data_IF_793441535858
#
_entry.id   IF_793441535858
#
_cell.length_a   1.000
_cell.length_b   1.000
_cell.length_c   1.000
_cell.angle_alpha   90.00
_cell.angle_beta   90.00
_cell.angle_gamma   90.00
#
_symmetry.space_group_name_H-M   'P 1'
#
loop_
_entity.id
_entity.type
_entity.pdbx_description
1 polymer ?
#
# COMPACT_ATOMS: atom_id res chain seq x y z
N UNK A 1 -3.76 -20.99 36.37
CA UNK A 1 -3.85 -20.88 34.98
C UNK A 1 -3.21 -19.54 34.54
N UNK A 2 -2.70 -19.01 33.43
CA UNK A 2 -2.11 -18.30 32.52
C UNK A 2 -3.56 -17.86 31.52
N UNK A 3 -3.82 -16.33 31.42
CA UNK A 3 -4.63 -16.53 30.57
C UNK A 3 -4.42 -16.81 28.99
N UNK A 4 -3.38 -16.87 29.01
CA UNK A 4 -3.16 -17.81 27.43
C UNK A 4 -3.50 -19.07 27.58
N UNK A 5 -3.42 -20.30 28.23
CA UNK A 5 -3.82 -21.35 28.24
C UNK A 5 -5.41 -21.47 28.14
N UNK A 6 -6.16 -20.61 28.84
CA UNK A 6 -7.50 -20.76 28.45
C UNK A 6 -8.20 -20.84 27.34
N UNK A 7 -7.11 -19.36 26.57
CA UNK A 7 -7.39 -19.14 25.24
C UNK A 7 -7.54 -20.07 24.36
N UNK A 8 -6.44 -20.54 24.17
CA UNK A 8 -5.98 -22.05 23.47
C UNK A 8 -6.60 -22.99 23.81
N UNK A 9 -7.44 -23.57 25.34
CA UNK A 9 -8.41 -24.43 25.22
C UNK A 9 -9.98 -23.96 24.60
N UNK A 10 -10.28 -22.75 24.87
CA UNK A 10 -10.81 -22.00 24.30
C UNK A 10 -11.24 -22.14 22.33
N UNK A 11 -10.32 -22.54 21.80
CA UNK A 11 -9.77 -22.07 20.58
C UNK A 11 -10.25 -23.52 20.02
N UNK A 12 -9.29 -24.36 20.66
CA UNK A 12 -9.36 -26.25 20.51
C UNK A 12 -10.67 -26.62 20.51
N UNK A 13 -11.56 -26.06 21.58
CA UNK A 13 -12.36 -26.37 21.57
C UNK A 13 -13.31 -26.09 20.69
N UNK A 14 -13.90 -24.79 20.10
CA UNK A 14 -14.55 -24.60 18.73
C UNK A 14 -14.28 -25.06 17.74
N UNK A 15 -12.70 -24.87 17.40
CA UNK A 15 -12.47 -26.05 16.22
C UNK A 15 -12.65 -27.15 16.46
N UNK A 16 -12.77 -28.05 17.22
CA UNK A 16 -12.68 -29.05 17.64
C UNK A 16 -14.81 -29.65 17.25
N UNK A 17 -15.61 -29.11 17.91
CA UNK A 17 -16.92 -28.54 17.66
C UNK A 17 -17.52 -28.47 15.99
N UNK A 18 -16.71 -27.21 15.37
CA UNK A 18 -17.20 -27.02 14.43
C UNK A 18 -16.72 -28.32 12.90
N UNK A 19 -15.68 -28.84 13.38
CA UNK A 19 -15.06 -30.17 12.69
C UNK A 19 -16.18 -31.05 12.68
N UNK A 20 -16.77 -31.29 13.94
CA UNK A 20 -17.56 -32.44 14.34
C UNK A 20 -19.21 -32.32 13.66
N UNK A 21 -19.49 -30.97 13.16
CA UNK A 21 -20.48 -30.28 12.66
C UNK A 21 -20.03 -30.35 11.37
N UNK A 22 -19.24 -30.69 10.70
CA UNK A 22 -19.22 -30.78 9.41
C UNK A 22 -19.77 -32.32 8.96
N UNK A 23 -19.58 -33.30 9.68
CA UNK A 23 -20.00 -34.75 9.56
C UNK A 23 -18.48 -35.23 8.84
N UNK A 24 -18.50 -36.90 9.16
CA UNK A 24 -17.24 -37.00 8.11
C UNK A 24 -17.14 -37.25 6.68
N UNK A 25 -17.81 -36.09 5.84
CA UNK A 25 -17.61 -35.93 4.84
C UNK A 25 -16.35 -35.86 4.37
N UNK A 26 -15.76 -36.99 3.53
CA UNK A 26 -14.09 -36.50 3.16
C UNK A 26 -14.60 -35.74 2.46
N UNK A 27 -13.51 -34.44 2.64
CA UNK A 27 -13.79 -33.26 1.81
C UNK A 27 -13.28 -33.54 0.93
N UNK A 28 -13.92 -32.91 -0.35
CA UNK A 28 -14.00 -32.71 -1.75
C UNK A 28 -12.52 -32.64 -2.57
N UNK A 29 -11.29 -33.10 -1.86
CA UNK A 29 -9.47 -32.91 -2.03
C UNK A 29 -9.31 -32.87 -3.87
N UNK A 30 -10.50 -34.00 -4.28
CA UNK A 30 -10.51 -34.49 -5.68
C UNK A 30 -11.16 -33.16 -5.96
N UNK A 31 -11.95 -32.50 -5.62
CA UNK A 31 -12.74 -31.45 -6.59
C UNK A 31 -11.62 -29.82 -6.61
N UNK A 32 -11.13 -30.09 -5.20
CA UNK A 32 -9.93 -28.86 -5.32
C UNK A 32 -8.69 -29.34 -6.34
N UNK A 33 -8.61 -30.47 -6.30
CA UNK A 33 -7.24 -30.88 -6.54
C UNK A 33 -7.76 -30.77 -8.14
N UNK A 34 -9.08 -31.05 -8.69
CA UNK A 34 -9.68 -30.48 -10.73
C UNK A 34 -9.64 -29.88 -10.68
N UNK A 35 -10.40 -28.89 -10.02
CA UNK A 35 -10.48 -27.04 -9.93
C UNK A 35 -8.78 -26.03 -9.86
N UNK A 36 -7.59 -26.46 -9.16
CA UNK A 36 -6.76 -26.24 -9.66
C UNK A 36 -6.00 -26.35 -10.18
N UNK A 37 -6.48 -27.98 -11.26
CA UNK A 37 -5.73 -28.14 -12.45
C UNK A 37 -6.43 -27.08 -13.72
N UNK A 38 -7.43 -26.66 -13.56
CA UNK A 38 -8.23 -25.49 -14.45
C UNK A 38 -7.94 -24.42 -14.37
N UNK A 39 -7.41 -24.07 -13.75
CA UNK A 39 -6.73 -22.66 -13.11
C UNK A 39 -4.92 -22.71 -13.89
N UNK A 40 -4.92 -23.83 -13.40
CA UNK A 40 -3.22 -24.01 -14.22
C UNK A 40 -3.30 -23.67 -15.65
N UNK A 41 -4.27 -24.04 -16.14
CA UNK A 41 -4.29 -24.53 -17.53
C UNK A 41 -4.75 -23.37 -18.29
N UNK A 42 -5.38 -22.23 -17.86
CA UNK A 42 -5.94 -21.07 -18.03
C UNK A 42 -4.53 -19.86 -18.35
N UNK A 43 -3.88 -20.45 -17.14
CA UNK A 43 -2.94 -19.11 -17.07
C UNK A 43 -1.68 -19.67 -17.97
N UNK A 44 -1.29 -20.56 -18.38
CA UNK A 44 -0.27 -21.33 -19.31
C UNK A 44 -0.83 -20.71 -20.71
N UNK A 45 -2.10 -20.88 -21.06
CA UNK A 45 -2.80 -19.94 -22.32
C UNK A 45 -2.61 -18.63 -22.76
N UNK A 46 -2.96 -17.71 -21.10
CA UNK A 46 -2.43 -16.60 -21.88
C UNK A 46 -0.88 -15.71 -21.51
N UNK A 47 -0.02 -16.66 -21.24
CA UNK A 47 1.53 -16.57 -21.44
C UNK A 47 1.95 -16.82 -22.92
N UNK A 48 1.13 -17.29 -23.44
CA UNK A 48 2.03 -17.71 -24.95
C UNK A 48 0.97 -16.21 -25.63
N UNK A 49 0.21 -15.90 -25.46
CA UNK A 49 -0.55 -14.52 -26.89
C UNK A 49 -0.12 -13.37 -26.20
N UNK A 50 1.27 -13.56 -24.91
CA UNK A 50 1.79 -11.86 -25.19
C UNK A 50 2.82 -11.94 -25.97
N UNK A 51 3.19 -12.56 -26.43
CA UNK A 51 5.04 -12.74 -27.40
C UNK A 51 4.54 -12.12 -29.11
N UNK A 52 3.64 -11.79 -29.41
CA UNK A 52 3.46 -11.48 -30.76
C UNK A 52 2.88 -9.69 -30.99
N UNK A 53 3.18 -8.91 -29.76
CA UNK A 53 2.51 -7.93 -30.47
C UNK A 53 3.41 -6.68 -29.98
N UNK A 54 5.13 -7.13 -30.19
CA UNK A 54 5.98 -6.23 -29.28
C UNK A 54 6.88 -6.08 -30.52
N UNK A 55 6.52 -5.75 -31.76
CA UNK A 55 7.41 -5.37 -33.15
C UNK A 55 6.65 -4.21 -33.81
N UNK A 56 6.03 -3.35 -33.53
CA UNK A 56 5.36 -2.30 -34.39
C UNK A 56 5.21 -0.86 -33.68
N UNK A 57 6.40 0.11 -32.97
CA UNK A 57 6.41 1.08 -32.73
C UNK A 57 7.30 2.02 -32.59
N UNK A 58 8.25 2.14 -33.62
CA UNK A 58 9.40 3.11 -33.70
C UNK A 58 9.42 3.91 -34.72
N UNK A 59 8.30 4.77 -34.96
CA UNK A 59 8.89 5.67 -36.07
C UNK A 59 7.87 6.54 -35.74
N UNK A 60 8.50 7.69 -34.97
CA UNK A 60 7.65 9.03 -34.49
C UNK A 60 8.42 9.90 -33.46
N UNK A 61 9.83 10.33 -33.36
CA UNK A 61 10.33 11.47 -33.04
C UNK A 61 10.43 12.76 -33.67
N UNK A 62 9.30 13.86 -33.90
CA UNK A 62 9.61 15.00 -34.25
C UNK A 62 9.35 16.06 -33.67
N UNK A 63 10.45 16.95 -33.63
CA UNK A 63 10.65 18.23 -32.47
C UNK A 63 9.43 19.04 -32.36
N UNK A 64 9.44 19.71 -31.11
CA UNK A 64 8.67 20.75 -30.74
C UNK A 64 8.99 21.34 -29.43
N UNK A 65 10.10 22.27 -29.46
CA UNK A 65 10.61 23.52 -28.52
C UNK A 65 9.44 24.44 -28.81
N UNK A 66 8.88 25.28 -27.59
CA UNK A 66 8.24 26.29 -27.32
C UNK A 66 8.37 26.66 -25.50
N UNK A 67 9.25 27.77 -25.19
CA UNK A 67 9.32 28.13 -25.15
C UNK A 67 8.23 29.10 -24.30
N UNK A 68 7.61 29.09 -22.72
CA UNK A 68 6.82 29.72 -22.08
C UNK A 68 6.93 30.44 -21.38
N UNK A 69 7.36 31.38 -20.92
CA UNK A 69 8.07 31.90 -19.57
C UNK A 69 6.58 32.55 -18.66
N UNK A 70 5.99 31.75 -17.56
CA UNK A 70 5.22 32.72 -16.72
C UNK A 70 5.93 32.60 -15.39
N UNK A 71 5.82 33.99 -14.97
CA UNK A 71 6.25 34.63 -13.49
C UNK A 71 4.91 34.41 -12.58
N UNK A 72 5.37 33.30 -11.68
CA UNK A 72 4.24 32.76 -10.14
C UNK A 72 4.68 33.63 -9.18
N UNK A 73 4.23 34.42 -8.62
CA UNK A 73 4.14 35.21 -7.50
C UNK A 73 4.50 34.57 -6.16
N UNK A 74 4.80 34.64 -5.09
CA UNK A 74 4.47 34.19 -3.97
C UNK A 74 3.11 33.64 -3.10
N UNK A 75 2.71 33.16 -2.94
CA UNK A 75 1.71 32.69 -2.46
C UNK A 75 1.65 31.86 -0.79
N UNK A 76 2.43 32.89 -0.38
CA UNK A 76 2.42 32.13 1.21
C UNK A 76 1.03 32.19 1.87
N UNK A 77 0.63 30.91 2.06
CA UNK A 77 -0.53 30.56 2.69
C UNK A 77 -0.41 28.99 3.21
N UNK A 78 0.20 29.44 4.65
CA UNK A 78 0.32 27.75 4.82
C UNK A 78 -0.93 27.41 5.12
N UNK A 79 -1.43 25.60 5.26
CA UNK A 79 -2.76 25.66 5.45
C UNK A 79 -2.49 24.62 6.71
N UNK A 80 -3.16 24.68 7.39
CA UNK A 80 -3.07 23.95 8.91
C UNK A 80 -3.09 22.70 8.27
N UNK A 81 -2.25 21.46 8.41
CA UNK A 81 -2.37 19.78 7.85
C UNK A 81 -3.79 19.49 9.29
N UNK A 82 -4.68 19.21 8.68
CA UNK A 82 -5.83 18.65 9.41
C UNK A 82 -5.25 17.29 9.97
N UNK A 83 -5.31 16.71 10.26
CA UNK A 83 -4.64 15.36 11.11
C UNK A 83 -6.03 14.68 11.58
N UNK A 84 -6.51 14.58 10.04
CA UNK A 84 -7.76 13.46 10.00
C UNK A 84 -7.11 12.19 10.03
N UNK A 85 -7.68 11.01 11.11
CA UNK A 85 -7.00 10.11 10.86
C UNK A 85 -7.16 9.54 9.81
N UNK A 86 -5.43 8.94 9.22
CA UNK A 86 -5.33 7.99 8.37
C UNK A 86 -6.22 7.14 8.50
N UNK A 87 -7.34 6.20 7.85
CA UNK A 87 -7.73 5.05 8.16
C UNK A 87 -6.54 3.59 8.13
N UNK A 88 -5.51 3.65 7.59
CA UNK A 88 -4.22 2.99 8.00
C UNK A 88 -3.74 2.71 9.12
N UNK A 89 -4.59 1.68 9.89
CA UNK A 89 -3.79 1.56 10.99
C UNK A 89 -2.33 0.68 10.85
N UNK A 90 -1.52 1.37 12.14
CA UNK A 90 0.41 0.67 11.80
C UNK A 90 -0.45 -1.06 12.38
N UNK A 91 -0.01 -2.35 11.66
CA UNK A 91 -0.29 -3.19 12.25
C UNK A 91 0.48 -3.30 13.75
N UNK A 92 -0.30 -3.47 14.81
CA UNK A 92 0.09 -3.41 16.37
C UNK A 92 -0.18 -2.36 16.87
N UNK A 93 -0.71 -1.00 16.08
CA UNK A 93 -1.05 0.21 17.13
C UNK A 93 -1.97 -0.07 17.88
N UNK A 94 -1.51 -0.06 19.09
CA UNK A 94 -3.13 -0.05 20.21
C UNK A 94 -2.89 1.23 20.58
N UNK A 95 -3.91 1.83 21.01
CA UNK A 95 -4.14 3.50 21.84
C UNK A 95 -3.20 3.63 22.75
N UNK A 96 -2.12 4.94 23.04
CA UNK A 96 -0.81 4.96 24.05
C UNK A 96 -1.24 4.40 25.36
N UNK A 97 -0.17 4.21 26.07
CA UNK A 97 0.69 4.42 27.56
C UNK A 97 1.60 5.72 27.12
N UNK A 98 1.49 6.56 28.13
CA UNK A 98 2.75 7.71 27.77
C UNK A 98 4.14 7.55 27.99
N UNK A 99 5.13 8.07 27.83
CA UNK A 99 6.35 8.63 27.44
C UNK A 99 7.58 7.52 28.29
N UNK A 100 7.78 6.67 27.94
CA UNK A 100 8.90 6.17 28.67
C UNK A 100 10.02 6.96 29.31
N UNK A 101 10.61 6.00 30.57
CA UNK A 101 11.33 7.20 31.41
C UNK A 101 12.75 7.40 30.84
N UNK A 102 13.06 7.38 29.64
CA UNK A 102 14.82 7.51 28.96
C UNK A 102 14.71 8.20 27.39
N UNK A 103 13.16 8.96 27.38
CA UNK A 103 12.75 10.31 26.72
C UNK A 103 13.06 9.81 25.16
N UNK A 104 12.82 8.95 24.78
CA UNK A 104 13.42 8.28 23.44
C UNK A 104 11.78 8.12 22.80
N UNK A 105 11.81 9.39 21.42
CA UNK A 105 10.61 9.47 20.81
C UNK A 105 10.57 8.77 19.38
N UNK A 106 9.65 7.52 19.10
CA UNK A 106 10.16 7.00 17.78
C UNK A 106 9.56 7.59 16.53
N UNK A 107 8.91 8.90 17.07
CA UNK A 107 8.78 9.64 15.77
C UNK A 107 9.86 10.32 15.45
N UNK A 108 10.91 10.35 16.14
CA UNK A 108 12.07 11.09 15.47
C UNK A 108 12.95 10.82 14.90
N UNK A 109 12.88 9.02 15.19
CA UNK A 109 13.45 7.98 14.41
C UNK A 109 12.93 7.70 13.26
N UNK A 110 11.03 7.33 12.86
CA UNK A 110 10.41 7.54 12.33
C UNK A 110 11.02 8.28 10.87
N UNK A 111 11.06 10.05 11.33
CA UNK A 111 11.36 10.92 10.65
C UNK A 111 12.58 10.71 9.99
N UNK A 112 13.29 10.31 10.65
CA UNK A 112 14.94 10.27 9.85
C UNK A 112 14.87 8.79 8.73
N UNK A 113 14.14 7.91 9.33
CA UNK A 113 13.64 7.06 8.29
C UNK A 113 13.44 7.30 6.86
N UNK A 114 12.16 8.12 7.59
CA UNK A 114 11.31 8.72 6.02
C UNK A 114 11.95 9.72 5.24
N UNK A 115 13.07 10.67 5.93
CA UNK A 115 13.74 10.98 5.31
C UNK A 115 14.76 10.76 4.23
N UNK A 116 15.37 9.18 4.79
CA UNK A 116 16.60 8.89 4.37
C UNK A 116 15.50 8.02 3.22
N UNK A 117 14.47 7.06 3.20
CA UNK A 117 13.68 6.17 2.02
C UNK A 117 13.37 7.51 1.12
N UNK A 118 12.63 8.63 1.92
CA UNK A 118 12.23 9.70 0.17
C UNK A 118 13.46 9.93 -0.53
N UNK A 119 14.44 10.18 0.26
CA UNK A 119 15.91 10.64 -0.54
C UNK A 119 16.65 9.41 -0.68
N UNK A 120 17.94 9.55 -0.42
CA UNK A 120 18.72 8.68 -0.97
C UNK A 120 18.08 6.84 -1.68
N UNK A 121 17.20 6.73 -0.73
CA UNK A 121 16.72 5.63 -0.79
C UNK A 121 15.22 4.97 -1.71
N UNK A 122 15.36 6.39 -2.29
CA UNK A 122 13.41 6.38 -2.90
C UNK A 122 13.00 5.35 -3.29
N UNK A 123 14.25 4.19 -4.44
CA UNK A 123 13.85 3.34 -5.38
C UNK A 123 13.59 1.72 -3.98
N UNK A 124 13.72 1.93 -2.46
CA UNK A 124 13.27 0.24 -2.42
C UNK A 124 12.48 1.19 -1.37
N UNK A 125 12.36 2.84 -0.59
CA UNK A 125 11.85 2.72 0.11
C UNK A 125 9.89 2.79 -0.35
N UNK A 126 9.31 2.21 0.85
CA UNK A 126 7.60 2.76 0.55
C UNK A 126 6.58 3.50 1.30
N UNK A 127 7.32 3.63 2.69
CA UNK A 127 6.95 3.97 3.93
C UNK A 127 7.37 3.30 4.97
N UNK A 128 6.57 4.67 6.19
CA UNK A 128 7.06 4.26 7.43
C UNK A 128 5.77 4.51 8.18
N UNK A 129 5.15 3.79 9.78
CA UNK A 129 4.27 3.73 10.05
C UNK A 129 5.01 3.81 11.99
N UNK A 130 4.39 4.95 12.71
CA UNK A 130 4.88 4.75 14.20
C UNK A 130 4.00 3.96 14.90
N UNK A 131 4.26 3.11 16.08
CA UNK A 131 4.01 2.73 16.75
C UNK A 131 4.55 3.20 18.20
N UNK A 132 4.31 4.32 18.77
CA UNK A 132 4.26 4.94 20.05
C UNK A 132 4.26 4.28 21.05
N UNK A 133 3.08 3.26 21.48
CA UNK A 133 2.51 2.42 22.14
C UNK A 133 3.66 1.40 22.97
N UNK A 134 4.31 1.10 21.95
CA UNK A 134 5.30 -0.12 21.84
C UNK A 134 6.86 0.08 22.18
N UNK A 135 6.81 1.52 21.64
CA UNK A 135 8.10 2.48 21.51
C UNK A 135 9.22 1.99 19.92
N UNK A 136 8.59 1.63 18.93
CA UNK A 136 8.70 0.80 17.82
C UNK A 136 8.39 1.87 16.30
N UNK A 137 8.73 1.57 15.42
CA UNK A 137 8.35 2.09 14.32
C UNK A 137 8.38 0.81 12.86
N UNK A 138 7.97 0.83 11.93
CA UNK A 138 7.64 0.27 10.68
C UNK A 138 8.63 0.57 9.76
N UNK A 139 9.26 -0.16 9.14
CA UNK A 139 9.59 0.98 7.49
C UNK A 139 9.44 -0.31 6.29
N UNK A 140 8.17 -0.15 6.06
CA UNK A 140 8.28 -0.87 4.76
C UNK A 140 9.09 -0.56 3.29
N UNK A 141 9.83 -1.73 3.15
CA UNK A 141 10.76 -1.65 1.38
C UNK A 141 10.63 -2.83 0.84
N UNK A 142 11.25 -2.64 -0.28
CA UNK A 142 11.13 -3.42 -1.24
C UNK A 142 12.05 -4.93 -0.43
N UNK A 143 11.94 -6.01 -0.85
CA UNK A 143 12.93 -6.96 -0.42
C UNK A 143 14.18 -7.07 -0.65
N UNK A 144 14.95 -6.86 0.59
CA UNK A 144 16.68 -7.06 0.45
C UNK A 144 17.49 -5.62 0.33
N UNK A 145 16.74 -4.76 0.41
CA UNK A 145 17.71 -3.46 0.78
C UNK A 145 18.43 -3.27 1.70
N UNK A 146 19.52 -4.18 2.06
CA UNK A 146 20.18 -3.94 3.01
C UNK A 146 21.20 -2.76 3.22
N UNK A 147 21.52 -2.02 2.65
CA UNK A 147 21.84 -0.61 2.70
C UNK A 147 20.88 0.34 3.38
N UNK A 148 19.78 0.25 2.82
CA UNK A 148 18.51 1.08 3.44
C UNK A 148 18.22 -0.05 5.06
N UNK A 149 18.54 -0.74 5.19
CA UNK A 149 18.01 -1.59 6.79
C UNK A 149 18.92 -0.86 7.78
N UNK A 150 20.45 -0.84 7.62
CA UNK A 150 21.83 -0.14 8.10
C UNK A 150 21.42 0.81 8.50
N UNK A 151 21.47 1.80 7.20
CA UNK A 151 21.42 3.29 7.44
C UNK A 151 20.01 3.31 8.09
N UNK A 152 18.98 3.09 8.11
CA UNK A 152 17.65 3.11 9.30
C UNK A 152 18.09 2.90 10.39
N UNK A 153 18.79 1.65 10.87
CA UNK A 153 19.24 1.45 12.23
C UNK A 153 20.41 2.39 12.83
N UNK A 154 21.14 2.52 11.32
CA UNK A 154 22.20 4.05 12.01
C UNK A 154 21.29 5.32 13.25
N UNK A 155 20.42 5.18 12.16
CA UNK A 155 19.58 6.67 12.45
C UNK A 155 18.52 6.34 13.13
N UNK A 156 18.76 5.51 13.71
CA UNK A 156 17.15 5.34 15.06
C UNK A 156 18.13 6.13 16.21
N UNK A 157 17.19 6.25 17.37
CA UNK A 157 17.75 6.54 18.88
C UNK A 157 17.58 5.30 19.52
N UNK A 158 18.62 5.86 20.52
CA UNK A 158 18.82 4.09 21.57
C UNK A 158 17.55 4.23 22.08
N UNK A 159 17.30 2.40 22.20
CA UNK A 159 15.83 1.80 22.88
C UNK A 159 14.51 2.40 21.49
N UNK A 160 14.70 3.40 20.58
CA UNK A 160 13.35 2.63 19.49
C UNK A 160 13.56 1.34 19.01
N UNK A 161 12.81 0.67 18.69
CA UNK A 161 12.59 -0.40 18.36
C UNK A 161 12.64 -0.16 16.38
N UNK A 162 13.07 -0.80 15.78
CA UNK A 162 12.34 -1.09 14.21
C UNK A 162 12.31 -1.93 13.51
N UNK A 163 10.91 -2.07 12.93
CA UNK A 163 10.68 -3.28 11.84
C UNK A 163 10.97 -2.75 11.13
N UNK A 164 11.84 -4.05 9.95
CA UNK A 164 11.56 -3.67 8.51
C UNK A 164 10.66 -4.54 8.02
N UNK A 165 9.53 -4.11 6.85
CA UNK A 165 8.51 -4.86 6.66
C UNK A 165 9.01 -5.45 4.63
N UNK A 166 8.76 -6.29 4.37
CA UNK A 166 8.36 -6.44 3.17
C UNK A 166 7.34 -6.01 2.16
N UNK A 167 7.34 -4.90 1.16
CA UNK A 167 6.47 -4.38 0.47
C UNK A 167 6.83 -5.25 -1.03
N UNK A 168 5.82 -4.13 -1.45
CA UNK A 168 5.30 -4.70 -2.96
C UNK A 168 5.74 -3.85 -4.07
N UNK A 169 5.96 -2.42 -3.92
CA UNK A 169 6.08 -1.24 -4.81
C UNK A 169 6.26 -0.06 -4.12
N UNK A 170 8.31 0.44 -4.48
CA UNK A 170 8.32 1.77 -3.96
C UNK A 170 7.28 2.39 -3.86
N UNK A 171 7.16 3.51 -2.99
CA UNK A 171 6.42 5.05 -2.56
C UNK A 171 6.24 5.74 -3.71
N UNK A 172 7.55 6.52 -4.30
CA UNK A 172 7.68 7.56 -5.16
C UNK A 172 6.72 6.52 -6.83
N UNK A 173 6.78 5.37 -6.96
CA UNK A 173 6.01 4.62 -7.95
C UNK A 173 4.25 4.55 -8.05
N UNK A 174 3.90 4.58 -6.54
CA UNK A 174 2.74 4.16 -5.90
C UNK A 174 2.36 5.85 -6.08
N UNK A 175 2.91 7.05 -5.54
CA UNK A 175 2.92 8.43 -6.04
C UNK A 175 2.76 8.55 -7.73
N UNK A 176 3.53 8.62 -8.50
CA UNK A 176 3.35 8.97 -9.35
C UNK A 176 2.03 8.04 -10.32
N UNK A 177 1.64 6.84 -10.30
CA UNK A 177 0.34 6.27 -10.28
C UNK A 177 -0.88 6.82 -9.54
N UNK A 178 -0.52 7.66 -8.13
CA UNK A 178 -2.05 7.97 -7.85
C UNK A 178 -1.83 9.28 -8.18
N UNK A 179 -1.22 10.20 -8.49
CA UNK A 179 -1.22 11.77 -9.11
C UNK A 179 -1.67 11.38 -11.37
N UNK A 180 -1.34 10.24 -11.49
CA UNK A 180 -1.89 9.65 -13.09
C UNK A 180 -2.85 9.31 -13.14
N UNK A 181 -3.85 8.80 -11.77
CA UNK A 181 -5.06 8.57 -11.86
C UNK A 181 -6.24 9.74 -11.59
N UNK A 182 -5.66 10.44 -10.63
CA UNK A 182 -6.58 11.74 -10.57
C UNK A 182 -6.00 12.74 -12.35
N UNK A 183 -4.80 12.67 -12.06
CA UNK A 183 -5.13 13.84 -13.66
C UNK A 183 -5.50 13.28 -14.65
N UNK A 184 -5.92 12.14 -14.88
CA UNK A 184 -6.35 11.49 -16.33
C UNK A 184 -8.10 11.68 -16.83
N UNK A 185 -7.46 12.60 -18.07
CA UNK A 185 -8.56 13.38 -18.95
C UNK A 185 -9.91 11.96 -19.44
N UNK A 186 -9.58 11.21 -19.18
CA UNK A 186 -10.39 9.91 -19.40
C UNK A 186 -11.55 9.65 -18.61
N UNK A 187 -11.37 10.04 -17.20
CA UNK A 187 -12.39 10.24 -16.31
C UNK A 187 -13.32 11.28 -16.50
N UNK A 188 -12.65 12.76 -16.14
CA UNK A 188 -13.96 13.74 -16.85
C UNK A 188 -14.59 13.68 -17.90
N UNK A 189 -14.25 13.66 -19.20
CA UNK A 189 -14.81 13.43 -19.93
C UNK A 189 -15.97 11.87 -20.43
N UNK A 190 -16.06 11.30 -19.44
CA UNK A 190 -17.17 10.45 -18.93
C UNK A 190 -17.93 11.09 -17.82
N UNK A 191 -17.66 12.11 -17.20
CA UNK A 191 -18.92 12.49 -15.80
C UNK A 191 -18.19 11.82 -14.61
N UNK A 192 -17.22 11.05 -14.57
CA UNK A 192 -16.92 10.20 -13.46
C UNK A 192 -15.88 11.16 -13.05
N UNK A 193 -15.82 11.52 -11.21
CA UNK A 193 -15.18 12.50 -10.58
C UNK A 193 -14.45 11.32 -9.57
N UNK A 194 -12.78 11.61 -10.02
CA UNK A 194 -11.93 10.72 -9.21
C UNK A 194 -11.87 11.80 -8.13
N UNK A 195 -12.28 11.50 -6.67
CA UNK A 195 -12.36 12.29 -5.53
C UNK A 195 -11.00 12.53 -4.74
N UNK A 196 -10.18 11.46 -5.22
CA UNK A 196 -8.78 11.41 -4.74
C UNK A 196 -8.26 10.40 -5.02
N UNK A 197 -6.85 10.44 -4.32
CA UNK A 197 -6.11 9.00 -4.75
C UNK A 197 -5.12 8.95 -3.52
N UNK A 198 -4.74 8.05 -2.97
CA UNK A 198 -3.93 7.87 -1.87
C UNK A 198 -2.86 6.79 -2.00
N UNK A 199 -1.38 6.53 -2.10
CA UNK A 199 -0.25 5.96 -1.98
C UNK A 199 -0.20 5.42 -0.56
N UNK A 200 -0.09 3.87 -0.54
CA UNK A 200 -0.40 2.73 0.90
C UNK A 200 0.67 2.94 1.09
N UNK A 201 1.01 3.69 2.45
CA UNK A 201 2.48 3.44 3.18
C UNK A 201 3.07 2.18 3.41
N UNK A 202 2.38 0.81 3.19
CA UNK A 202 2.68 0.04 3.27
C UNK A 202 3.50 -0.99 1.91
N UNK A 203 3.25 0.11 0.89
CA UNK A 203 3.36 -0.46 -0.35
C UNK A 203 2.65 -1.67 -1.13
N UNK A 204 1.38 -1.04 -0.85
CA UNK A 204 0.29 -2.21 -1.54
C UNK A 204 -0.19 -2.26 -2.84
N UNK A 205 -0.16 -0.58 -2.69
CA UNK A 205 -1.00 0.06 -4.00
C UNK A 205 -1.29 1.50 -3.79
N UNK A 206 -2.28 2.18 -4.92
CA UNK A 206 -2.86 2.96 -5.19
C UNK A 206 -4.56 2.95 -4.20
N UNK A 207 -5.10 3.42 -3.31
CA UNK A 207 -6.16 3.92 -3.09
C UNK A 207 -7.41 4.79 -3.76
N UNK A 208 -7.90 4.43 -4.15
CA UNK A 208 -8.66 5.14 -5.49
C UNK A 208 -10.12 5.92 -4.70
N UNK A 209 -10.56 7.10 -4.37
CA UNK A 209 -11.88 7.68 -4.30
C UNK A 209 -12.84 8.19 -5.30
N UNK A 210 -14.09 7.55 -5.65
CA UNK A 210 -14.77 8.07 -6.90
C UNK A 210 -16.33 8.62 -6.53
N UNK A 211 -16.50 9.27 -6.65
CA UNK A 211 -18.21 9.40 -6.88
C UNK A 211 -18.93 8.73 -8.46
N UNK A 212 -19.92 8.16 -8.19
CA UNK A 212 -20.96 7.63 -8.64
C UNK A 212 -20.74 5.96 -8.49
N UNK A 213 -21.30 4.87 -9.33
CA UNK A 213 -21.94 3.65 -9.30
C UNK A 213 -20.35 3.36 -8.95
N UNK A 214 -19.64 2.70 -7.89
CA UNK A 214 -18.55 2.50 -7.10
C UNK A 214 -18.47 0.48 -7.60
N UNK A 215 -20.11 -0.17 -7.85
CA UNK A 215 -19.56 -1.43 -8.45
C UNK A 215 -19.67 -1.27 -9.99
N UNK A 216 -20.08 -0.34 -10.84
CA UNK A 216 -19.40 -0.22 -12.12
C UNK A 216 -18.21 0.90 -12.73
N UNK A 217 -17.68 1.42 -11.59
CA UNK A 217 -16.66 1.95 -11.77
C UNK A 217 -15.32 1.06 -11.22
N UNK A 218 -15.63 0.33 -10.40
CA UNK A 218 -13.83 -0.48 -9.61
C UNK A 218 -13.40 -1.26 -10.63
N UNK A 219 -14.08 -2.05 -11.74
CA UNK A 219 -13.59 -2.77 -12.43
C UNK A 219 -12.98 -2.02 -13.61
N UNK A 220 -13.10 -0.81 -13.92
CA UNK A 220 -12.55 -0.14 -14.98
C UNK A 220 -10.96 0.15 -14.46
N UNK A 221 -11.41 1.15 -13.21
CA UNK A 221 -10.42 1.97 -12.56
C UNK A 221 -8.86 1.05 -12.75
N UNK A 222 -9.41 -0.73 -12.11
CA UNK A 222 -8.26 -1.53 -11.62
C UNK A 222 -7.99 -2.24 -13.51
N UNK A 223 -9.26 -2.20 -14.45
CA UNK A 223 -8.50 -2.39 -15.38
C UNK A 223 -7.79 -1.31 -16.89
N UNK A 224 -7.96 -0.28 -16.20
CA UNK A 224 -6.99 0.54 -16.50
C UNK A 224 -5.88 0.95 -15.89
N UNK A 225 -5.30 0.72 -15.01
CA UNK A 225 -4.13 1.01 -14.24
C UNK A 225 -3.55 -0.02 -13.90
N UNK A 226 -4.00 -1.79 -13.77
CA UNK A 226 -3.41 -2.85 -13.76
C UNK A 226 -3.43 -2.96 -11.98
N UNK A 227 -2.68 -4.31 -11.29
CA UNK A 227 -2.45 -4.70 -10.21
C UNK A 227 -1.66 -3.65 -8.98
N UNK A 228 -1.77 -2.66 -9.35
CA UNK A 228 -1.09 -1.32 -8.48
C UNK A 228 -2.06 -0.29 -7.85
N UNK A 229 -3.15 -0.52 -8.22
CA UNK A 229 -4.95 -0.34 -7.96
C UNK A 229 -5.22 -1.22 -6.63
N UNK A 230 -4.89 -0.99 -5.57
CA UNK A 230 -5.35 -1.77 -4.35
C UNK A 230 -6.61 -1.54 -4.01
N UNK A 231 -7.79 -0.43 -3.90
CA UNK A 231 -8.28 -0.65 -3.76
C UNK A 231 -9.64 0.65 -4.68
N UNK A 232 -10.41 0.78 -4.37
CA UNK A 232 -11.61 1.75 -5.07
C UNK A 232 -12.76 1.85 -4.00
N UNK A 233 -12.87 2.94 -4.06
CA UNK A 233 -13.92 3.15 -2.48
C UNK A 233 -14.50 4.39 -3.03
N UNK A 234 -15.75 4.35 -2.47
CA UNK A 234 -16.78 5.83 -2.85
C UNK A 234 -16.40 6.69 -1.45
N UNK A 235 -16.67 8.19 -2.08
CA UNK A 235 -15.92 9.04 -1.62
C UNK A 235 -15.22 9.67 -1.32
N UNK A 236 -13.88 10.66 -0.48
CA UNK A 236 -12.91 10.78 -0.51
C UNK A 236 -12.20 10.00 -0.23
N UNK A 237 -11.05 9.57 -1.04
CA UNK A 237 -9.56 9.00 -0.37
C UNK A 237 -9.17 10.18 0.13
N UNK A 238 -9.25 10.65 1.57
CA UNK A 238 -8.43 11.53 2.28
C UNK A 238 -7.26 11.75 1.67
N UNK A 239 -6.78 13.03 1.35
CA UNK A 239 -5.80 13.49 0.74
C UNK A 239 -4.78 14.22 2.34
N UNK A 240 -4.78 13.15 2.85
CA UNK A 240 -3.59 13.82 3.71
C UNK A 240 -2.17 13.63 3.61
N UNK A 241 -1.74 14.76 2.93
CA UNK A 241 -0.20 14.56 2.56
C UNK A 241 0.66 15.30 3.73
#
# INVERSE_FOLDING_TARGET
>A
MASDDWFEAELTHRLRTAAEGLGAAEPPLAELRQAGRRRARTRQAHRVAAAADAVLLLAGLGWGLAAGGGTAGPATGGWPSPQAGSPYRCPGATEAPGRTPNGADPTVSEGAAQRLGEGQYREVYSGTCGDSSHHAFYVYRLRGAKAFDQAVRAAAEPGVTVHFVDSKYPQYKLRELADRIIDDPYWHERGVVIQGTWALPDGSGVQVGVLGDLKALRPQVIARYGPMVAGVEQGAANSGY
#
